data_IF_814797171863
#
_entry.id   IF_814797171863
#
_cell.length_a   1.000
_cell.length_b   1.000
_cell.length_c   1.000
_cell.angle_alpha   90.00
_cell.angle_beta   90.00
_cell.angle_gamma   90.00
#
_symmetry.space_group_name_H-M   'P 1'
#
loop_
_entity.id
_entity.type
_entity.pdbx_description
1 polymer ?
#
# COMPACT_ATOMS: atom_id res chain seq x y z
N UNK A 1 43.62 14.75 -28.53
CA UNK A 1 42.56 14.56 -27.85
C UNK A 1 41.40 15.34 -29.00
N UNK A 2 40.54 14.77 -29.95
CA UNK A 2 40.14 15.50 -30.88
C UNK A 2 38.85 16.16 -30.04
N UNK A 3 38.90 17.15 -30.26
CA UNK A 3 37.47 17.84 -29.56
C UNK A 3 36.21 17.68 -30.01
N UNK A 4 35.29 17.59 -29.59
CA UNK A 4 33.52 17.30 -30.01
C UNK A 4 33.35 18.58 -31.07
N UNK A 5 32.87 18.94 -31.85
CA UNK A 5 32.66 19.81 -32.76
C UNK A 5 31.14 19.83 -32.84
N UNK A 6 30.77 20.92 -32.34
CA UNK A 6 29.39 20.94 -32.25
C UNK A 6 28.38 21.20 -33.82
N UNK A 7 27.42 20.57 -34.16
CA UNK A 7 27.18 20.96 -35.99
C UNK A 7 26.06 22.40 -35.72
N UNK A 8 26.65 22.97 -37.12
CA UNK A 8 26.57 24.39 -37.06
C UNK A 8 25.13 24.75 -37.46
N UNK A 9 24.47 25.74 -37.53
CA UNK A 9 23.32 25.97 -38.26
C UNK A 9 22.57 25.85 -38.90
N UNK A 10 23.39 24.88 -40.18
CA UNK A 10 23.38 24.69 -41.74
C UNK A 10 22.97 22.60 -41.45
N UNK A 11 24.21 22.38 -40.48
CA UNK A 11 23.63 20.94 -40.14
C UNK A 11 22.70 20.55 -39.18
N UNK A 12 22.14 21.40 -38.34
CA UNK A 12 20.92 21.47 -38.25
C UNK A 12 19.46 21.35 -38.79
N UNK A 13 19.76 22.94 -39.62
CA UNK A 13 18.30 22.28 -40.41
C UNK A 13 18.59 21.53 -41.29
N UNK A 14 19.66 20.82 -41.49
CA UNK A 14 19.88 19.57 -42.25
C UNK A 14 19.14 18.10 -41.79
N UNK A 15 19.52 18.58 -40.48
CA UNK A 15 18.71 17.03 -39.65
C UNK A 15 17.73 17.06 -39.13
N UNK A 16 17.31 18.44 -39.29
CA UNK A 16 15.76 18.37 -38.90
C UNK A 16 14.75 18.46 -40.78
N UNK A 17 15.48 18.55 -41.58
CA UNK A 17 14.69 18.47 -42.89
C UNK A 17 14.75 16.62 -43.20
N UNK A 18 15.67 16.12 -42.86
CA UNK A 18 15.97 14.38 -42.58
C UNK A 18 15.18 14.21 -41.73
N UNK A 19 14.79 14.51 -40.17
CA UNK A 19 14.52 13.71 -39.63
C UNK A 19 12.41 13.96 -40.16
N UNK A 20 12.34 15.06 -40.69
CA UNK A 20 10.66 15.33 -41.11
C UNK A 20 10.23 14.10 -42.17
N UNK A 21 11.79 13.96 -43.23
CA UNK A 21 11.47 13.10 -44.27
C UNK A 21 11.43 11.36 -43.93
N UNK A 22 12.12 11.34 -42.74
CA UNK A 22 12.27 10.03 -42.27
C UNK A 22 11.25 9.70 -41.66
N UNK A 23 10.31 10.59 -41.06
CA UNK A 23 8.82 10.64 -40.59
C UNK A 23 7.60 9.78 -41.56
N UNK A 24 8.32 11.08 -42.34
CA UNK A 24 6.86 10.95 -43.89
C UNK A 24 7.19 9.27 -44.29
N UNK A 25 8.51 9.33 -44.41
CA UNK A 25 8.97 7.87 -44.92
C UNK A 25 8.22 6.44 -44.38
N UNK A 26 8.66 6.40 -42.93
CA UNK A 26 8.23 5.57 -42.03
C UNK A 26 6.55 5.31 -41.52
N UNK A 27 5.72 6.53 -41.79
CA UNK A 27 4.42 6.60 -41.91
C UNK A 27 4.03 5.90 -43.31
N UNK A 28 4.40 6.26 -44.61
CA UNK A 28 4.07 5.94 -45.29
C UNK A 28 4.14 4.33 -45.85
N UNK A 29 5.40 4.06 -45.24
CA UNK A 29 6.25 2.25 -45.43
C UNK A 29 4.83 1.81 -44.17
N UNK A 30 4.61 2.38 -43.43
CA UNK A 30 4.03 1.63 -42.22
C UNK A 30 2.60 0.48 -42.77
N UNK A 31 2.53 -0.54 -42.04
CA UNK A 31 1.76 -1.60 -42.78
C UNK A 31 0.48 -0.84 -42.26
N UNK A 32 -0.85 -1.11 -42.87
CA UNK A 32 -2.28 -1.27 -42.48
C UNK A 32 -2.67 -1.58 -41.55
N UNK A 33 -3.96 -1.55 -40.84
CA UNK A 33 -4.44 -2.00 -40.04
C UNK A 33 -5.04 -3.28 -40.23
N UNK A 34 -5.06 -3.70 -41.29
CA UNK A 34 -5.41 -5.13 -41.74
C UNK A 34 -4.69 -5.95 -42.22
N UNK A 35 -2.91 -5.39 -42.25
CA UNK A 35 -1.65 -6.04 -42.20
C UNK A 35 -1.78 -7.33 -41.56
N UNK A 36 -1.43 -8.88 -41.69
CA UNK A 36 -1.82 -10.25 -40.80
C UNK A 36 -0.67 -10.01 -39.64
N UNK A 37 0.23 -9.45 -40.11
CA UNK A 37 1.42 -9.10 -38.82
C UNK A 37 1.02 -8.01 -37.72
N UNK A 38 0.79 -6.95 -37.88
CA UNK A 38 -0.54 -5.77 -37.34
C UNK A 38 -1.37 -6.61 -36.35
N UNK A 39 -2.32 -7.56 -37.08
CA UNK A 39 -3.66 -7.73 -36.70
C UNK A 39 -3.07 -9.34 -36.05
N UNK A 40 -2.04 -9.71 -35.65
CA UNK A 40 -1.27 -10.75 -34.95
C UNK A 40 -0.61 -10.57 -33.81
N UNK A 41 0.25 -9.24 -34.03
CA UNK A 41 0.62 -8.02 -33.01
C UNK A 41 -0.53 -7.61 -32.05
N UNK A 42 -1.52 -6.96 -32.34
CA UNK A 42 -2.82 -6.60 -32.15
C UNK A 42 -3.19 -7.72 -31.22
N UNK A 43 -3.61 -8.71 -31.82
CA UNK A 43 -4.35 -9.96 -30.98
C UNK A 43 -3.25 -11.01 -29.90
N UNK A 44 -1.86 -10.52 -29.70
CA UNK A 44 -1.22 -10.62 -28.87
C UNK A 44 -1.30 -10.13 -28.11
N UNK A 45 -1.78 -8.48 -27.93
CA UNK A 45 -1.57 -7.58 -27.07
C UNK A 45 -2.61 -7.92 -25.90
N UNK A 46 -3.80 -7.63 -27.02
CA UNK A 46 -5.45 -8.17 -26.17
C UNK A 46 -5.10 -9.27 -25.46
N UNK A 47 -4.93 -10.45 -25.65
CA UNK A 47 -4.76 -12.06 -25.13
C UNK A 47 -3.79 -11.31 -23.91
N UNK A 48 -2.55 -10.44 -23.96
CA UNK A 48 -2.14 -10.45 -22.95
C UNK A 48 -2.02 -9.38 -21.72
N UNK A 49 -2.94 -8.25 -22.60
CA UNK A 49 -3.67 -7.37 -21.58
C UNK A 49 -5.24 -8.34 -20.96
N UNK A 50 -5.70 -8.99 -21.28
CA UNK A 50 -6.60 -9.92 -20.56
C UNK A 50 -6.27 -10.47 -19.48
N UNK A 51 -5.21 -11.55 -19.70
CA UNK A 51 -4.55 -12.62 -18.44
C UNK A 51 -3.89 -11.36 -17.51
N UNK A 52 -3.67 -10.09 -17.99
CA UNK A 52 -3.19 -8.75 -16.88
C UNK A 52 -4.34 -8.87 -16.04
N UNK A 53 -5.33 -8.22 -17.10
CA UNK A 53 -6.46 -8.02 -16.55
C UNK A 53 -7.00 -9.31 -15.39
N UNK A 54 -7.20 -10.40 -15.84
CA UNK A 54 -7.65 -11.18 -15.08
C UNK A 54 -6.87 -11.36 -13.68
N UNK A 55 -5.29 -10.99 -13.84
CA UNK A 55 -4.28 -11.77 -12.95
C UNK A 55 -4.52 -10.54 -11.66
N UNK A 56 -5.38 -9.18 -12.16
CA UNK A 56 -5.30 -8.23 -11.37
C UNK A 56 -6.89 -8.44 -10.59
N UNK A 57 -7.48 -8.85 -10.75
CA UNK A 57 -8.92 -9.23 -10.35
C UNK A 57 -9.05 -10.01 -9.52
N UNK A 58 -8.02 -11.46 -9.53
CA UNK A 58 -7.96 -12.05 -8.45
C UNK A 58 -7.15 -11.58 -7.69
N UNK A 59 -5.70 -10.78 -8.11
CA UNK A 59 -5.17 -10.40 -6.38
C UNK A 59 -6.34 -9.22 -5.66
N UNK A 60 -6.98 -8.54 -6.45
CA UNK A 60 -7.58 -7.90 -5.97
C UNK A 60 -8.57 -7.95 -4.73
N UNK A 61 -9.24 -9.21 -5.46
CA UNK A 61 -10.29 -10.10 -4.35
C UNK A 61 -9.78 -10.96 -3.35
N UNK A 62 -8.47 -11.17 -3.49
CA UNK A 62 -7.61 -12.16 -2.37
C UNK A 62 -7.39 -10.71 -1.40
N UNK A 63 -6.74 -9.77 -2.21
CA UNK A 63 -6.16 -8.23 -0.56
C UNK A 63 -7.42 -7.93 -0.40
N UNK A 64 -8.90 -8.15 -0.72
CA UNK A 64 -10.28 -7.56 0.00
C UNK A 64 -9.93 -8.26 0.65
N UNK A 65 -10.03 -10.03 0.73
CA UNK A 65 -10.28 -10.60 1.75
C UNK A 65 -9.17 -10.59 2.95
N UNK A 66 -8.20 -10.65 2.57
CA UNK A 66 -6.73 -10.15 3.78
C UNK A 66 -7.38 -8.97 4.74
N UNK A 67 -7.46 -7.96 3.90
CA UNK A 67 -7.83 -6.76 4.71
C UNK A 67 -9.36 -6.94 5.43
N UNK A 68 -9.86 -7.66 5.21
CA UNK A 68 -11.45 -7.78 6.06
C UNK A 68 -10.91 -8.93 7.01
N UNK A 69 -10.14 -9.82 6.65
CA UNK A 69 -9.35 -10.71 8.27
C UNK A 69 -9.01 -9.67 8.86
N UNK A 70 -7.55 -9.33 8.60
CA UNK A 70 -6.74 -8.10 9.10
C UNK A 70 -7.34 -6.61 10.30
N UNK A 71 -8.79 -6.54 9.31
CA UNK A 71 -9.61 -5.43 10.14
C UNK A 71 -10.15 -6.06 11.33
N UNK A 72 -10.71 -7.42 11.15
CA UNK A 72 -11.34 -8.06 12.02
C UNK A 72 -10.53 -8.52 13.23
N UNK A 73 -9.34 -8.93 12.92
CA UNK A 73 -8.36 -9.60 13.80
C UNK A 73 -7.79 -8.19 14.95
N UNK A 74 -7.65 -6.96 14.25
CA UNK A 74 -7.32 -5.47 14.81
C UNK A 74 -8.40 -5.08 15.48
N UNK A 75 -9.68 -5.47 15.39
CA UNK A 75 -11.01 -5.23 15.70
C UNK A 75 -10.96 -6.09 17.47
N UNK A 76 -10.48 -7.53 17.10
CA UNK A 76 -10.61 -8.24 18.46
C UNK A 76 -9.38 -8.21 19.20
N UNK A 77 -8.15 -7.98 18.76
CA UNK A 77 -7.04 -7.83 19.62
C UNK A 77 -7.24 -6.46 20.53
N UNK A 78 -8.23 -5.02 19.70
CA UNK A 78 -8.57 -3.98 20.62
C UNK A 78 -9.43 -4.42 21.71
N UNK A 79 -10.17 -5.59 21.70
CA UNK A 79 -11.46 -5.74 22.47
C UNK A 79 -10.92 -6.62 23.76
N UNK A 80 -9.45 -7.15 23.46
CA UNK A 80 -8.94 -7.89 24.53
C UNK A 80 -8.29 -6.81 25.10
N UNK A 81 -7.49 -5.59 24.51
CA UNK A 81 -6.04 -5.14 25.41
C UNK A 81 -7.84 -4.24 26.45
N UNK A 82 -8.35 -3.64 25.58
CA UNK A 82 -9.72 -3.13 26.66
C UNK A 82 -9.68 -4.38 27.51
N UNK A 83 -10.34 -5.25 27.36
CA UNK A 83 -10.68 -6.28 28.37
C UNK A 83 -9.59 -6.12 29.87
N UNK A 84 -8.68 -6.27 29.05
CA UNK A 84 -7.40 -6.17 30.09
C UNK A 84 -7.39 -5.51 30.95
N UNK A 85 -6.92 -4.29 30.09
CA UNK A 85 -6.86 -2.92 31.44
C UNK A 85 -8.01 -2.56 31.98
N UNK A 86 -9.38 -2.95 31.67
CA UNK A 86 -10.58 -2.76 32.77
C UNK A 86 -10.00 -3.87 34.10
N UNK A 87 -9.94 -5.41 33.50
CA UNK A 87 -9.38 -6.21 34.60
C UNK A 87 -8.21 -5.50 35.20
N UNK A 88 -7.37 -5.06 34.96
CA UNK A 88 -6.01 -4.67 35.92
C UNK A 88 -6.60 -3.45 36.40
N UNK A 89 -7.79 -2.97 36.07
CA UNK A 89 -7.89 -1.51 36.63
C UNK A 89 -8.82 -2.04 37.96
N UNK A 90 -9.51 -3.14 38.07
CA UNK A 90 -10.33 -4.01 38.71
C UNK A 90 -9.85 -4.10 40.00
N UNK A 91 -8.98 -4.99 39.44
CA UNK A 91 -7.61 -5.65 40.38
C UNK A 91 -7.11 -4.42 41.23
N UNK A 92 -6.49 -3.40 40.78
CA UNK A 92 -6.07 -2.51 41.47
C UNK A 92 -7.17 -1.84 42.35
N UNK A 93 -8.69 -1.62 41.84
CA UNK A 93 -9.03 -0.91 42.96
C UNK A 93 -9.64 -1.93 43.90
N UNK A 94 -9.17 -3.16 43.69
CA UNK A 94 -9.86 -4.33 44.45
C UNK A 94 -8.68 -4.22 45.78
N UNK A 95 -7.24 -4.36 45.23
CA UNK A 95 -6.28 -4.12 46.58
C UNK A 95 -5.88 -2.71 47.06
N UNK A 96 -6.13 -1.78 46.80
CA UNK A 96 -6.17 -0.24 47.09
C UNK A 96 -7.59 0.06 48.36
N UNK A 97 -8.79 -1.00 48.26
CA UNK A 97 -9.87 -0.86 48.77
C UNK A 97 -9.25 -1.98 49.91
N UNK A 98 -8.46 -3.18 49.59
CA UNK A 98 -8.45 -4.34 51.22
C UNK A 98 -6.78 -3.07 51.96
N UNK A 99 -6.37 -2.75 51.09
CA UNK A 99 -5.10 -1.84 52.12
C UNK A 99 -5.49 -0.86 52.98
N UNK A 100 -6.66 0.11 52.59
CA UNK A 100 -7.64 1.09 52.74
C UNK A 100 -8.43 0.46 54.71
N UNK A 101 -8.68 -1.13 53.88
CA UNK A 101 -9.85 -1.80 55.33
C UNK A 101 -8.60 -1.76 56.15
N UNK A 102 -7.65 -2.74 55.78
CA UNK A 102 -6.38 -3.25 56.95
C UNK A 102 -5.57 -1.53 57.33
N UNK A 103 -6.06 -0.75 56.98
CA UNK A 103 -4.94 0.44 58.00
C UNK A 103 -6.26 1.18 58.54
N UNK A 104 -7.22 0.95 58.04
CA UNK A 104 -8.53 1.85 58.75
C UNK A 104 -8.72 0.79 60.17
N UNK A 105 -8.61 -0.51 60.12
CA UNK A 105 -8.80 -1.72 61.24
C UNK A 105 -7.24 -1.35 62.13
N UNK A 106 -6.44 -1.26 61.96
CA UNK A 106 -5.10 -0.76 62.86
C UNK A 106 -5.13 0.20 63.05
N UNK A 107 -5.86 1.55 63.01
CA UNK A 107 -6.05 3.17 62.64
C UNK A 107 -7.53 2.80 64.21
N UNK A 108 -8.50 1.82 64.27
CA UNK A 108 -9.41 2.20 64.78
C UNK A 108 -8.83 0.89 66.42
N UNK A 109 -8.36 0.05 66.28
CA UNK A 109 -7.30 -0.87 67.59
C UNK A 109 -6.56 0.04 67.95
N UNK A 110 -5.78 1.47 67.27
CA UNK A 110 -4.97 1.87 68.02
C UNK A 110 -5.60 3.26 69.07
N UNK A 111 -6.96 3.16 68.26
CA UNK A 111 -7.87 4.40 69.01
C UNK A 111 -8.24 3.83 70.57
N UNK A 112 -8.91 2.53 69.80
CA UNK A 112 -9.18 1.40 71.15
C UNK A 112 -8.63 1.68 72.46
N UNK A 113 -7.09 1.08 72.14
CA UNK A 113 -6.09 1.25 72.89
C UNK A 113 -5.40 2.52 74.07
N UNK A 114 -5.83 3.52 73.06
CA UNK A 114 -5.29 5.16 73.54
C UNK A 114 -6.89 5.47 74.64
N UNK A 115 -8.06 4.54 74.16
CA UNK A 115 -9.18 4.97 75.67
C UNK A 115 -9.25 4.49 76.62
#
# INVERSE_FOLDING_TARGET
>A
MSGFREPGFADRQKAALEARKNLLNKFKSQPGPDDPAVVAKRAEREALAAKRAEAKAAREAEKAEQKRIEEEAKAAEAARLAREAEETAAKAAALEAEQKAKRDARYAARKAKRK
#
